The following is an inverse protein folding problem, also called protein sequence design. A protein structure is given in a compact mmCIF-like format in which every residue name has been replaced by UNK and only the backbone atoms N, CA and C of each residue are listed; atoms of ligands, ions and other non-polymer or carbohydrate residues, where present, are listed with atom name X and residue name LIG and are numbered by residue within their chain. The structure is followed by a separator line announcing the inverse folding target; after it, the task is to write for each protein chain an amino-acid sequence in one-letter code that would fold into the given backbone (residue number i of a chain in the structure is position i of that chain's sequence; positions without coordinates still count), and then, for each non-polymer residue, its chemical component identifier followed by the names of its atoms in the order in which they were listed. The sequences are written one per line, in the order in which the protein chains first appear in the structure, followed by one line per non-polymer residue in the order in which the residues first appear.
data_IF_391926837383
#
_entry.id   IF_391926837383
#
_cell.length_a   1.000
_cell.length_b   1.000
_cell.length_c   1.000
_cell.angle_alpha   90.00
_cell.angle_beta   90.00
_cell.angle_gamma   90.00
#
_symmetry.space_group_name_H-M   'P 1'
#
loop_
_entity.id
_entity.type
_entity.pdbx_description
1 polymer ?
#
# COMPACT_ATOMS: atom_id res chain seq x y z
N UNK A 1 -0.31 -33.29 13.56
CA UNK A 1 -0.74 -31.24 13.68
C UNK A 1 0.67 -31.17 13.75
N UNK A 2 1.17 -30.16 13.20
CA UNK A 2 2.67 -29.78 13.30
C UNK A 2 2.00 -27.96 12.89
N UNK A 3 2.01 -26.80 13.90
CA UNK A 3 1.35 -26.24 13.34
C UNK A 3 2.91 -25.29 12.44
N UNK A 4 2.56 -23.82 11.56
CA UNK A 4 3.50 -23.67 10.72
C UNK A 4 3.20 -22.21 11.74
N UNK A 5 4.33 -21.92 12.14
CA UNK A 5 4.50 -20.06 13.10
C UNK A 5 4.41 -19.02 11.61
N UNK A 6 2.88 -18.45 10.92
CA UNK A 6 3.06 -17.31 10.36
C UNK A 6 3.99 -16.50 11.14
N UNK A 7 5.01 -15.95 10.91
CA UNK A 7 5.89 -14.98 11.15
C UNK A 7 5.37 -13.58 10.69
N UNK A 8 4.69 -12.37 11.48
CA UNK A 8 4.11 -11.51 10.67
C UNK A 8 5.52 -10.49 10.55
N UNK A 9 5.64 -10.37 8.86
CA UNK A 9 6.51 -10.05 8.73
C UNK A 9 6.66 -8.02 9.27
N UNK A 10 7.56 -7.22 9.91
CA UNK A 10 7.74 -6.34 10.79
C UNK A 10 7.45 -5.18 10.07
N UNK A 11 6.13 -4.80 9.65
CA UNK A 11 6.01 -3.12 8.86
C UNK A 11 5.79 -2.23 10.12
N UNK A 12 6.41 -2.46 11.09
CA UNK A 12 6.39 -1.40 12.10
C UNK A 12 7.38 -0.18 12.27
N UNK A 13 8.49 -0.04 11.17
CA UNK A 13 8.75 1.09 11.02
C UNK A 13 8.31 2.11 10.03
N UNK A 14 7.41 2.32 9.42
CA UNK A 14 6.80 3.30 8.37
C UNK A 14 5.67 3.75 8.97
N UNK A 15 5.26 3.69 9.90
CA UNK A 15 3.80 4.40 10.27
C UNK A 15 4.02 5.96 11.08
N UNK A 16 5.47 6.43 11.45
CA UNK A 16 5.70 7.27 12.15
C UNK A 16 5.71 8.95 11.43
N UNK A 17 6.00 8.79 10.23
CA UNK A 17 6.19 9.53 9.11
C UNK A 17 4.40 9.98 8.94
N UNK A 18 4.28 8.84 8.27
CA UNK A 18 2.51 9.15 7.69
C UNK A 18 1.42 9.98 8.71
N UNK A 19 2.27 9.67 10.24
CA UNK A 19 1.31 10.45 11.39
C UNK A 19 1.40 11.94 11.24
N UNK A 20 2.20 12.37 10.58
CA UNK A 20 2.69 13.98 10.80
C UNK A 20 1.11 14.71 10.69
N UNK A 21 0.73 15.56 10.80
CA UNK A 21 0.88 16.45 12.18
C UNK A 21 1.17 15.69 13.47
N UNK A 22 1.67 15.15 14.40
CA UNK A 22 1.92 14.54 15.91
C UNK A 22 0.86 14.87 17.18
N UNK A 23 0.70 16.27 16.78
CA UNK A 23 -0.39 17.03 17.63
C UNK A 23 -1.64 17.14 17.27
N UNK A 24 -1.92 17.10 16.16
CA UNK A 24 -3.68 17.08 14.98
C UNK A 24 -4.62 17.22 16.44
N UNK A 25 -4.83 16.21 17.53
CA UNK A 25 -5.54 16.13 18.43
C UNK A 25 -5.58 16.93 19.92
N UNK A 26 -4.53 17.38 19.84
CA UNK A 26 -4.21 17.91 21.26
C UNK A 26 -3.44 19.75 20.97
N UNK A 27 -4.22 20.55 20.72
CA UNK A 27 -4.09 22.01 20.35
C UNK A 27 -3.32 22.84 21.29
N UNK A 28 -3.45 22.73 22.42
CA UNK A 28 -2.84 22.89 24.01
C UNK A 28 -1.40 22.55 24.11
N UNK A 29 -1.21 20.83 23.73
CA UNK A 29 0.24 20.32 24.37
C UNK A 29 0.75 21.08 22.69
N UNK A 30 0.19 20.80 21.25
CA UNK A 30 0.69 22.05 20.39
C UNK A 30 1.71 22.86 20.87
N UNK A 31 0.64 24.03 21.11
CA UNK A 31 1.47 25.18 21.75
C UNK A 31 2.16 25.28 22.50
N UNK A 32 1.54 24.81 23.63
CA UNK A 32 2.91 24.72 24.90
C UNK A 32 4.47 23.93 24.07
N UNK A 33 4.36 23.15 23.56
CA UNK A 33 5.31 22.63 22.81
C UNK A 33 6.62 23.28 21.63
N UNK A 34 5.21 24.37 21.16
CA UNK A 34 5.85 25.47 20.28
C UNK A 34 6.55 26.42 21.01
N UNK A 35 5.84 27.00 21.80
CA UNK A 35 6.49 28.07 23.18
C UNK A 35 7.58 27.57 23.51
N UNK A 36 7.95 26.34 24.19
CA UNK A 36 8.86 25.76 24.35
C UNK A 36 9.95 25.49 24.01
N UNK A 37 10.05 25.07 21.86
CA UNK A 37 11.02 25.43 21.01
C UNK A 37 11.70 26.31 21.20
N UNK A 38 10.50 27.90 20.67
CA UNK A 38 10.61 29.43 20.77
C UNK A 38 11.85 29.61 21.74
N UNK A 39 11.30 29.51 22.99
CA UNK A 39 12.38 29.51 23.95
C UNK A 39 13.63 28.99 23.66
N UNK A 40 13.74 27.75 23.66
CA UNK A 40 15.41 26.86 23.64
C UNK A 40 15.86 27.44 22.19
N UNK A 41 15.19 28.18 21.40
CA UNK A 41 15.89 28.90 20.09
C UNK A 41 16.62 29.97 20.58
N UNK A 42 15.53 30.65 21.24
CA UNK A 42 16.11 32.00 21.78
C UNK A 42 17.49 32.05 22.86
N UNK A 43 17.21 30.70 23.64
CA UNK A 43 17.98 30.57 24.84
C UNK A 43 19.30 30.30 24.48
N UNK A 44 19.60 29.36 22.94
CA UNK A 44 20.80 29.21 22.67
C UNK A 44 20.84 30.33 21.24
N UNK A 45 20.87 30.91 20.79
CA UNK A 45 21.09 31.99 20.69
C UNK A 45 21.40 32.88 21.13
N UNK A 46 21.03 33.18 22.28
CA UNK A 46 21.96 33.64 23.88
C UNK A 46 23.06 33.44 23.53
N UNK A 47 23.05 31.93 24.19
CA UNK A 47 24.00 31.61 24.39
C UNK A 47 25.31 31.25 23.46
N UNK A 48 25.11 31.41 21.94
CA UNK A 48 25.98 31.15 21.10
C UNK A 48 26.11 32.21 20.42
N UNK A 49 25.75 33.97 21.15
CA UNK A 49 26.17 35.32 21.22
C UNK A 49 27.75 35.38 20.49
N UNK A 50 28.21 35.15 21.85
CA UNK A 50 29.89 35.89 21.86
C UNK A 50 30.46 34.78 20.77
N UNK A 51 29.95 33.58 19.98
CA UNK A 51 30.53 32.84 19.54
C UNK A 51 30.11 33.36 17.97
N UNK A 52 29.03 34.16 17.37
CA UNK A 52 28.87 34.04 16.07
C UNK A 52 29.26 35.79 15.48
N UNK A 53 29.39 35.69 14.24
CA UNK A 53 29.35 37.16 13.91
C UNK A 53 28.43 38.02 13.71
N UNK A 54 28.76 39.61 14.12
CA UNK A 54 27.52 40.29 14.16
C UNK A 54 26.13 40.12 12.66
N UNK A 55 26.68 39.36 11.57
CA UNK A 55 25.47 39.12 10.42
C UNK A 55 24.31 38.34 10.44
N UNK A 56 24.56 37.47 11.93
CA UNK A 56 23.71 36.04 11.61
C UNK A 56 21.90 36.00 12.74
N UNK A 57 21.35 36.95 12.77
CA UNK A 57 20.51 37.28 14.16
C UNK A 57 19.18 36.00 13.56
N UNK A 58 19.38 35.03 12.85
CA UNK A 58 18.22 34.25 12.66
C UNK A 58 18.70 32.59 12.90
N UNK A 59 20.29 32.09 12.66
CA UNK A 59 20.55 31.00 12.47
C UNK A 59 19.79 30.04 13.69
N UNK A 60 19.63 30.07 14.72
CA UNK A 60 18.79 29.00 15.56
C UNK A 60 17.58 28.99 15.19
N UNK A 61 16.40 30.08 15.16
CA UNK A 61 15.28 30.62 14.78
C UNK A 61 14.99 29.49 13.22
N UNK A 62 15.19 29.31 12.68
CA UNK A 62 15.14 28.47 10.93
C UNK A 62 15.11 27.24 11.79
N UNK A 63 15.62 26.66 12.26
CA UNK A 63 15.35 25.04 12.69
C UNK A 63 13.97 25.02 13.28
N UNK A 64 14.16 26.04 14.40
CA UNK A 64 12.96 26.11 15.33
C UNK A 64 11.40 26.03 14.78
N UNK A 65 11.43 27.18 13.22
CA UNK A 65 10.34 27.40 12.48
C UNK A 65 9.66 25.61 11.68
N UNK A 66 11.14 25.07 11.20
CA UNK A 66 10.72 23.67 10.26
C UNK A 66 10.65 22.66 11.62
N UNK A 67 11.36 22.76 12.89
CA UNK A 67 10.89 21.39 13.51
C UNK A 67 9.65 21.62 13.68
N UNK A 68 8.92 22.93 14.37
CA UNK A 68 7.53 23.68 14.76
C UNK A 68 6.20 22.90 13.42
N UNK A 69 6.61 23.82 12.21
CA UNK A 69 5.75 23.64 11.29
C UNK A 69 5.48 21.96 10.79
N UNK A 70 6.72 21.44 11.02
CA UNK A 70 7.00 19.74 10.15
C UNK A 70 6.08 19.38 11.41
N UNK A 71 6.59 19.20 12.67
CA UNK A 71 5.64 18.06 13.76
C UNK A 71 4.32 18.78 14.08
N UNK A 72 3.87 19.56 14.54
CA UNK A 72 2.63 20.52 14.35
C UNK A 72 1.75 21.14 13.72
N UNK A 73 2.50 21.67 12.22
CA UNK A 73 1.99 21.85 11.23
C UNK A 73 2.15 23.72 11.33
N UNK A 74 1.81 24.37 9.91
CA UNK A 74 2.18 24.93 9.40
C UNK A 74 1.79 26.62 9.64
N UNK A 75 0.37 25.89 10.46
CA UNK A 75 -0.49 27.34 11.82
C UNK A 75 0.58 27.64 12.83
N UNK A 76 1.03 26.25 13.49
CA UNK A 76 1.63 26.89 14.49
C UNK A 76 3.35 27.10 14.25
N UNK A 77 3.63 26.46 12.79
CA UNK A 77 4.83 27.09 12.43
C UNK A 77 5.02 28.32 12.32
N UNK A 78 3.92 28.99 11.97
CA UNK A 78 3.84 30.47 11.16
C UNK A 78 3.80 31.06 12.98
N UNK A 79 2.90 31.04 13.44
CA UNK A 79 3.14 31.25 14.97
C UNK A 79 4.69 31.14 15.35
N UNK A 80 5.01 30.44 15.54
CA UNK A 80 6.56 30.33 15.87
C UNK A 80 7.11 31.25 14.76
N UNK A 81 7.37 31.88 13.86
CA UNK A 81 7.87 32.47 12.54
C UNK A 81 7.80 33.89 13.03
N UNK A 82 6.56 33.98 13.20
CA UNK A 82 6.13 35.88 14.05
C UNK A 82 7.46 35.70 15.54
N UNK A 83 6.83 34.95 16.60
CA UNK A 83 7.45 35.23 17.83
C UNK A 83 8.81 34.84 17.40
N UNK A 84 9.79 34.09 16.89
CA UNK A 84 11.26 33.84 16.70
C UNK A 84 11.34 35.46 15.72
N UNK A 85 10.70 35.97 14.70
CA UNK A 85 11.03 37.50 14.21
C UNK A 85 11.16 38.27 15.12
N UNK A 86 9.80 38.54 15.90
CA UNK A 86 10.14 39.53 16.95
C UNK A 86 11.25 39.77 18.04
N UNK A 87 11.31 38.60 18.40
CA UNK A 87 12.42 38.08 19.99
C UNK A 87 13.43 38.59 18.87
N UNK A 88 13.78 38.21 17.74
CA UNK A 88 15.38 38.48 16.89
C UNK A 88 15.79 40.20 16.80
N UNK A 89 13.80 40.75 16.94
CA UNK A 89 14.24 41.95 16.23
C UNK A 89 14.52 42.38 17.24
N UNK A 90 13.91 42.30 18.56
CA UNK A 90 14.15 43.35 19.70
C UNK A 90 15.46 42.72 20.54
N UNK A 91 16.10 41.98 20.24
CA UNK A 91 17.30 41.49 21.64
C UNK A 91 18.05 41.27 20.18
N UNK A 92 18.56 41.08 19.00
CA UNK A 92 19.63 40.72 18.20
C UNK A 92 20.32 41.40 17.39
N UNK A 93 18.92 42.46 16.75
CA UNK A 93 19.31 43.55 16.05
C UNK A 93 19.82 44.81 16.29
N UNK A 94 20.82 45.42 16.00
CA UNK A 94 21.32 46.95 16.39
C UNK A 94 20.63 47.90 15.90
N UNK A 95 20.03 48.98 16.75
CA UNK A 95 19.42 49.01 18.19
C UNK A 95 18.87 47.87 18.95
N UNK A 96 19.58 47.15 19.96
CA UNK A 96 18.64 46.48 20.73
C UNK A 96 18.05 46.92 21.76
N UNK A 97 16.87 46.23 22.12
CA UNK A 97 16.23 46.64 23.15
C UNK A 97 15.17 47.39 22.62
N UNK A 98 14.54 47.44 21.37
CA UNK A 98 13.90 48.24 20.52
C UNK A 98 13.24 48.02 19.41
N UNK A 99 12.10 48.59 18.41
CA UNK A 99 11.92 48.22 16.75
C UNK A 99 12.19 49.44 16.18
N UNK A 100 13.50 49.30 15.96
CA UNK A 100 13.70 50.25 15.07
C UNK A 100 13.96 50.05 13.74
N UNK A 101 13.56 50.30 12.58
CA UNK A 101 13.44 50.52 11.97
C UNK A 101 15.20 50.55 10.70
N UNK A 102 16.35 50.18 11.26
CA UNK A 102 17.26 50.59 10.12
C UNK A 102 17.54 49.87 8.67
N UNK A 103 18.25 50.77 8.23
CA UNK A 103 18.33 49.83 6.48
C UNK A 103 19.19 48.29 6.85
N UNK A 104 20.09 48.55 7.62
CA UNK A 104 20.08 46.79 8.28
C UNK A 104 19.02 45.98 8.64
N UNK A 105 18.23 46.60 9.34
CA UNK A 105 17.44 45.75 10.27
C UNK A 105 16.07 45.21 9.29
N UNK A 106 16.07 46.33 8.10
CA UNK A 106 15.12 45.76 6.89
C UNK A 106 15.74 44.75 6.81
N UNK A 107 16.68 45.00 5.86
CA UNK A 107 17.61 43.68 4.83
C UNK A 107 17.60 42.58 5.77
N UNK A 108 17.67 42.43 7.20
CA UNK A 108 17.93 41.18 7.96
C UNK A 108 16.12 40.90 8.01
N UNK A 109 15.31 41.72 8.20
CA UNK A 109 13.91 41.07 8.76
C UNK A 109 13.51 40.81 7.12
N UNK A 110 13.73 41.01 5.96
CA UNK A 110 13.59 41.35 4.65
C UNK A 110 13.60 39.65 4.62
N UNK A 111 15.38 38.93 4.69
CA UNK A 111 15.73 38.03 4.23
C UNK A 111 14.92 36.66 5.42
N UNK A 112 14.98 36.80 6.76
CA UNK A 112 13.94 36.14 7.45
C UNK A 112 13.01 35.93 6.64
N UNK A 113 12.14 36.86 6.57
CA UNK A 113 10.71 36.66 6.11
C UNK A 113 10.85 35.99 4.51
N UNK A 114 11.81 36.31 3.62
CA UNK A 114 11.53 35.50 2.13
C UNK A 114 12.12 33.66 2.78
N UNK A 115 13.65 33.49 3.92
CA UNK A 115 13.48 32.27 4.40
C UNK A 115 12.18 31.46 4.58
N UNK A 116 12.14 32.10 5.92
CA UNK A 116 11.12 31.32 6.67
C UNK A 116 9.82 31.22 5.67
N UNK A 117 9.45 32.31 5.11
CA UNK A 117 8.41 31.95 4.34
C UNK A 117 8.54 30.93 3.31
N UNK A 118 9.55 30.57 2.46
CA UNK A 118 9.75 29.53 1.67
C UNK A 118 9.96 28.41 2.20
N UNK A 119 10.49 28.31 3.43
CA UNK A 119 10.86 27.08 3.97
C UNK A 119 9.22 26.59 4.82
N UNK A 120 8.15 27.32 5.26
CA UNK A 120 6.83 27.03 5.30
C UNK A 120 5.81 26.84 4.19
N UNK A 121 6.19 27.11 2.92
CA UNK A 121 5.88 26.74 1.56
C UNK A 121 5.93 25.66 1.59
N UNK A 122 7.29 25.22 1.32
CA UNK A 122 7.66 23.74 1.28
C UNK A 122 7.40 22.63 2.23
N UNK A 123 7.43 23.29 3.36
CA UNK A 123 6.37 21.84 4.54
C UNK A 123 5.09 22.14 4.40
N UNK A 124 4.51 23.14 3.71
CA UNK A 124 3.01 23.35 3.83
C UNK A 124 2.88 22.24 2.05
N UNK A 125 3.36 22.19 0.99
CA UNK A 125 3.19 21.49 0.04
C UNK A 125 3.89 20.21 -0.01
N UNK A 126 5.05 19.81 1.06
CA UNK A 126 5.02 18.53 1.30
C UNK A 126 4.20 17.71 2.13
N UNK A 127 2.95 18.49 2.90
CA UNK A 127 2.38 18.23 4.25
C UNK A 127 1.09 17.63 3.16
N UNK A 128 0.59 18.79 1.98
CA UNK A 128 -0.07 18.15 0.58
C UNK A 128 -0.55 17.18 0.10
N UNK A 129 0.95 17.21 -0.59
CA UNK A 129 1.75 15.86 -0.89
C UNK A 129 1.52 14.65 -0.25
N UNK A 130 1.94 14.61 0.64
CA UNK A 130 2.02 13.60 1.23
C UNK A 130 0.42 12.67 1.84
N UNK A 131 -0.60 14.25 2.05
CA UNK A 131 -2.24 13.53 2.37
C UNK A 131 -2.76 12.97 1.12
N UNK A 132 -2.19 13.58 -0.26
CA UNK A 132 -2.83 13.10 -1.48
C UNK A 132 -2.51 11.80 -1.04
N UNK A 133 -1.07 11.50 -1.10
CA UNK A 133 -0.82 10.05 -1.65
C UNK A 133 -1.26 9.13 -0.49
N UNK A 134 -1.50 9.70 0.44
CA UNK A 134 -2.04 9.05 1.86
C UNK A 134 -3.33 8.66 1.57
N UNK A 135 -4.77 9.55 0.77
CA UNK A 135 -5.77 9.30 0.12
C UNK A 135 -6.26 8.34 -0.65
N UNK A 136 -5.06 8.14 -2.12
CA UNK A 136 -5.13 7.77 -3.03
C UNK A 136 -4.55 5.93 -2.43
N UNK A 137 -3.91 6.25 -1.70
CA UNK A 137 -2.90 4.53 -1.67
C UNK A 137 -4.47 4.37 -0.29
N UNK A 138 -5.28 4.59 0.08
CA UNK A 138 -6.59 4.18 1.13
C UNK A 138 -7.39 4.11 -0.27
N UNK A 139 -7.96 4.50 -0.60
CA UNK A 139 -9.05 4.45 -2.21
C UNK A 139 -8.45 3.44 -2.66
N UNK A 140 -7.21 2.90 -3.47
CA UNK A 140 -6.75 2.17 -3.75
C UNK A 140 -6.57 0.63 -3.22
N UNK A 141 -6.40 0.60 -1.88
CA UNK A 141 -7.10 -0.22 -1.05
C UNK A 141 -8.37 -0.89 -0.86
N UNK A 142 -9.03 0.06 -0.82
CA UNK A 142 -10.92 -0.43 -0.52
C UNK A 142 -11.04 -0.56 -2.21
N UNK A 143 -10.57 -0.10 -3.06
CA UNK A 143 -11.31 -0.53 -4.53
C UNK A 143 -11.01 -2.16 -4.47
N UNK A 144 -9.37 -2.58 -3.93
CA UNK A 144 -8.81 -3.51 -4.29
C UNK A 144 -9.42 -4.67 -3.27
N UNK A 145 -9.93 -4.82 -1.96
CA UNK A 145 -10.60 -5.36 -1.22
C UNK A 145 -12.08 -5.74 -2.10
N UNK A 146 -12.82 -4.48 -2.30
CA UNK A 146 -14.14 -4.38 -3.22
C UNK A 146 -14.17 -5.51 -4.10
N UNK A 147 -12.78 -4.85 -4.99
CA UNK A 147 -12.67 -5.92 -6.27
C UNK A 147 -12.46 -7.77 -5.32
N UNK A 148 -11.76 -8.23 -4.92
CA UNK A 148 -11.70 -9.49 -4.35
C UNK A 148 -13.27 -9.62 -3.78
N UNK A 149 -13.72 -8.98 -3.48
CA UNK A 149 -15.21 -9.53 -2.50
C UNK A 149 -16.31 -9.41 -4.21
N UNK A 150 -16.25 -9.31 -5.00
CA UNK A 150 -16.89 -8.98 -5.87
C UNK A 150 -16.97 -10.31 -6.74
N UNK A 151 -15.38 -10.39 -7.31
CA UNK A 151 -14.81 -12.29 -7.86
C UNK A 151 -14.85 -12.72 -7.15
N UNK A 152 -14.95 -12.86 -5.84
CA UNK A 152 -15.16 -14.39 -4.61
C UNK A 152 -16.69 -14.80 -5.02
N UNK A 153 -17.80 -13.34 -5.35
CA UNK A 153 -18.92 -13.59 -5.26
C UNK A 153 -19.26 -14.32 -7.01
N UNK A 154 -18.90 -13.75 -7.63
CA UNK A 154 -18.95 -14.26 -8.75
C UNK A 154 -18.88 -15.42 -8.88
N UNK A 155 -17.60 -15.84 -8.73
CA UNK A 155 -17.03 -17.40 -8.71
C UNK A 155 -18.11 -18.63 -8.28
N UNK A 156 -18.65 -18.04 -6.64
CA UNK A 156 -19.56 -18.78 -6.16
C UNK A 156 -20.87 -19.12 -7.18
N UNK A 157 -21.48 -17.54 -8.00
CA UNK A 157 -22.44 -17.59 -8.35
C UNK A 157 -22.23 -18.71 -9.71
N UNK A 158 -20.76 -18.69 -10.52
CA UNK A 158 -20.86 -19.65 -11.52
C UNK A 158 -20.70 -20.91 -10.98
N UNK A 159 -20.02 -21.17 -10.07
CA UNK A 159 -20.23 -22.44 -9.40
C UNK A 159 -21.88 -23.05 -9.53
N UNK A 160 -22.98 -22.17 -8.45
CA UNK A 160 -23.53 -22.68 -8.32
C UNK A 160 -24.23 -23.03 -9.53
N UNK A 161 -24.62 -21.70 -10.58
CA UNK A 161 -24.96 -22.39 -11.50
C UNK A 161 -24.91 -23.23 -12.52
N UNK A 162 -23.51 -23.77 -11.95
CA UNK A 162 -22.98 -25.05 -13.15
C UNK A 162 -23.61 -26.07 -12.19
N UNK A 163 -23.86 -26.52 -11.21
CA UNK A 163 -24.66 -27.93 -10.22
C UNK A 163 -26.15 -27.54 -10.31
N UNK A 164 -26.54 -26.48 -10.69
CA UNK A 164 -27.87 -26.59 -11.27
C UNK A 164 -27.70 -26.93 -12.27
N UNK A 165 -27.39 -26.99 -13.60
CA UNK A 165 -27.36 -26.95 -14.99
C UNK A 165 -27.29 -28.70 -15.06
N UNK A 166 -26.04 -28.90 -14.11
CA UNK A 166 -25.84 -30.36 -13.68
C UNK A 166 -26.78 -31.26 -13.31
N UNK A 167 -27.52 -30.75 -12.32
CA UNK A 167 -28.69 -31.23 -11.59
C UNK A 167 -29.20 -31.37 -12.85
N UNK A 168 -30.15 -30.39 -13.94
CA UNK A 168 -30.98 -30.60 -14.91
C UNK A 168 -30.64 -31.58 -15.70
N UNK A 169 -29.43 -31.77 -16.15
CA UNK A 169 -28.90 -32.85 -16.83
C UNK A 169 -29.63 -34.03 -15.93
N UNK A 170 -28.69 -34.13 -15.16
CA UNK A 170 -29.08 -35.82 -13.95
C UNK A 170 -31.10 -35.81 -14.06
N UNK A 171 -31.91 -34.76 -14.26
CA UNK A 171 -32.85 -35.32 -14.11
C UNK A 171 -33.84 -35.65 -15.57
N UNK A 172 -33.16 -34.50 -16.44
CA UNK A 172 -33.50 -35.29 -17.83
C UNK A 172 -32.88 -36.61 -18.78
N UNK A 173 -32.28 -36.96 -18.14
CA UNK A 173 -31.63 -38.39 -18.03
C UNK A 173 -32.27 -39.49 -17.90
N UNK A 174 -32.72 -39.47 -16.23
CA UNK A 174 -34.00 -39.95 -15.60
C UNK A 174 -35.24 -40.24 -16.72
N UNK A 175 -35.77 -39.54 -17.74
CA UNK A 175 -36.45 -39.03 -18.69
C UNK A 175 -36.02 -40.36 -20.02
N UNK A 176 -35.11 -40.60 -20.16
CA UNK A 176 -34.63 -41.22 -21.73
C UNK A 176 -34.56 -42.70 -21.42
N UNK A 177 -35.42 -42.98 -22.14
CA UNK A 177 -35.06 -44.88 -22.40
C UNK A 177 -33.80 -45.47 -22.71
N UNK A 178 -33.18 -44.87 -23.60
CA UNK A 178 -31.90 -44.93 -24.40
C UNK A 178 -30.51 -44.55 -23.79
N UNK A 179 -29.90 -45.76 -23.80
CA UNK A 179 -28.62 -46.01 -22.96
C UNK A 179 -27.26 -45.20 -23.06
N UNK A 180 -27.47 -44.89 -25.19
CA UNK A 180 -26.37 -44.05 -25.39
C UNK A 180 -26.72 -42.63 -25.07
N UNK A 181 -27.89 -42.02 -25.25
CA UNK A 181 -28.42 -40.93 -24.58
C UNK A 181 -28.27 -40.50 -23.45
N UNK A 182 -28.50 -41.79 -22.39
CA UNK A 182 -28.26 -41.46 -20.94
C UNK A 182 -26.77 -41.80 -20.29
N UNK A 183 -26.07 -42.17 -21.09
CA UNK A 183 -24.32 -42.29 -21.06
C UNK A 183 -23.64 -40.45 -21.44
N UNK A 184 -23.91 -39.80 -22.70
CA UNK A 184 -23.88 -38.84 -22.93
C UNK A 184 -24.24 -37.64 -22.25
N UNK A 185 -25.79 -37.64 -21.27
CA UNK A 185 -25.68 -36.64 -20.58
C UNK A 185 -24.73 -37.18 -19.15
N UNK A 186 -24.47 -38.27 -18.75
CA UNK A 186 -23.81 -38.12 -17.59
C UNK A 186 -22.64 -37.62 -18.21
N UNK A 187 -21.87 -37.83 -19.19
CA UNK A 187 -20.31 -37.27 -19.54
C UNK A 187 -20.95 -35.45 -19.56
N UNK A 188 -21.59 -35.62 -19.98
CA UNK A 188 -21.69 -33.81 -20.05
C UNK A 188 -21.91 -33.34 -17.96
N UNK A 189 -22.90 -33.65 -17.66
CA UNK A 189 -22.92 -33.55 -16.13
C UNK A 189 -21.82 -33.58 -15.23
N UNK A 190 -20.73 -34.30 -15.37
CA UNK A 190 -19.91 -34.73 -14.91
C UNK A 190 -18.47 -33.61 -15.29
N UNK A 191 -18.44 -33.44 -16.74
CA UNK A 191 -17.78 -32.13 -17.35
C UNK A 191 -18.34 -30.82 -16.58
N UNK A 192 -19.80 -30.15 -16.24
CA UNK A 192 -20.15 -29.24 -15.80
C UNK A 192 -19.82 -29.40 -13.86
N UNK A 193 -19.55 -30.06 -13.84
CA UNK A 193 -18.82 -30.18 -12.00
C UNK A 193 -17.75 -30.64 -12.01
N UNK A 194 -16.98 -30.93 -13.09
CA UNK A 194 -15.64 -30.43 -13.16
C UNK A 194 -15.01 -29.24 -13.59
N UNK A 195 -15.92 -28.54 -14.57
CA UNK A 195 -15.53 -26.64 -14.77
C UNK A 195 -15.84 -26.11 -13.17
N UNK A 196 -17.35 -26.76 -12.51
CA UNK A 196 -17.26 -25.51 -11.14
C UNK A 196 -16.00 -26.08 -10.11
N UNK A 197 -15.73 -26.99 -10.10
CA UNK A 197 -14.67 -27.60 -9.26
C UNK A 197 -13.32 -26.57 -9.43
N UNK A 198 -12.92 -26.78 -10.89
CA UNK A 198 -12.08 -25.96 -10.90
C UNK A 198 -11.96 -24.63 -11.35
N UNK A 199 -13.28 -24.11 -11.20
CA UNK A 199 -13.52 -22.54 -10.67
C UNK A 199 -13.32 -22.23 -9.54
N UNK A 200 -13.97 -23.02 -8.77
CA UNK A 200 -13.89 -22.77 -7.11
C UNK A 200 -12.41 -22.75 -7.11
N UNK A 201 -11.63 -23.98 -7.01
CA UNK A 201 -10.34 -24.02 -7.05
C UNK A 201 -9.26 -23.36 -7.42
N UNK A 202 -9.26 -22.93 -9.13
CA UNK A 202 -8.31 -21.83 -9.16
C UNK A 202 -8.64 -20.48 -8.68
N UNK A 203 -9.66 -20.26 -7.44
CA UNK A 203 -9.91 -18.82 -6.53
C UNK A 203 -10.09 -19.40 -5.17
N UNK A 204 -8.50 -19.55 -4.62
CA UNK A 204 -8.79 -19.59 -3.22
C UNK A 204 -8.24 -18.13 -2.50
N UNK A 205 -9.36 -17.86 -2.06
CA UNK A 205 -9.10 -16.20 -1.04
C UNK A 205 -7.77 -16.21 -0.43
N UNK A 206 -7.40 -17.27 0.20
CA UNK A 206 -6.26 -17.32 0.70
C UNK A 206 -4.79 -16.84 0.38
N UNK A 207 -5.10 -16.77 -0.93
CA UNK A 207 -3.83 -16.69 -1.55
C UNK A 207 -2.95 -17.61 -1.74
N UNK A 208 -2.99 -18.96 -1.40
CA UNK A 208 -2.01 -19.63 -0.72
C UNK A 208 -1.60 -20.34 -2.12
N UNK A 209 -0.56 -20.04 -2.57
CA UNK A 209 -0.15 -21.11 -4.03
C UNK A 209 -0.32 -22.20 -3.87
N UNK A 210 -1.20 -23.50 -4.33
CA UNK A 210 -1.50 -24.46 -4.38
C UNK A 210 -0.56 -25.28 -5.08
N UNK A 211 -0.40 -26.59 -4.76
CA UNK A 211 0.84 -27.23 -5.02
C UNK A 211 0.36 -27.95 -6.30
N UNK A 212 0.83 -27.90 -7.50
CA UNK A 212 0.31 -28.34 -9.02
C UNK A 212 0.24 -29.16 -9.44
N UNK A 213 1.13 -30.27 -8.76
CA UNK A 213 1.23 -31.77 -8.73
C UNK A 213 -0.14 -32.37 -8.14
N UNK A 214 -0.40 -32.34 -6.84
CA UNK A 214 -1.80 -32.88 -6.72
C UNK A 214 -3.20 -32.25 -7.18
N UNK A 215 -3.18 -30.97 -7.81
CA UNK A 215 -4.01 -30.23 -8.29
C UNK A 215 -4.59 -30.59 -9.83
N UNK A 216 -3.42 -31.35 -10.31
CA UNK A 216 -3.35 -31.64 -11.63
C UNK A 216 -4.02 -33.10 -11.49
N UNK A 217 -3.35 -33.68 -10.31
CA UNK A 217 -3.82 -35.10 -10.14
C UNK A 217 -4.68 -35.37 -9.55
N UNK A 218 -5.96 -34.32 -8.86
CA UNK A 218 -7.56 -34.61 -8.71
C UNK A 218 -7.66 -34.15 -10.21
N UNK A 219 -7.40 -33.20 -10.73
CA UNK A 219 -7.93 -33.01 -12.02
C UNK A 219 -8.10 -34.06 -12.97
N UNK A 220 -6.78 -34.84 -13.47
CA UNK A 220 -6.99 -35.41 -14.10
C UNK A 220 -7.83 -36.45 -13.97
N UNK A 221 -7.78 -37.13 -12.59
CA UNK A 221 -8.60 -38.25 -11.88
C UNK A 221 -9.90 -37.97 -12.51
N UNK A 222 -10.61 -36.61 -12.12
CA UNK A 222 -12.05 -35.98 -12.25
C UNK A 222 -12.39 -36.33 -13.76
N UNK A 223 -11.38 -35.85 -14.52
CA UNK A 223 -11.64 -36.40 -15.97
C UNK A 223 -11.67 -37.46 -16.69
N UNK A 224 -10.58 -38.27 -16.22
CA UNK A 224 -10.85 -39.86 -16.61
C UNK A 224 -12.10 -40.64 -16.21
N UNK A 225 -12.56 -40.37 -15.19
CA UNK A 225 -13.69 -40.94 -14.04
C UNK A 225 -14.67 -39.95 -14.96
N UNK A 226 -14.83 -39.24 -15.38
CA UNK A 226 -15.92 -38.61 -16.25
C UNK A 226 -16.03 -38.83 -17.35
N UNK A 227 -14.73 -39.30 -18.53
CA UNK A 227 -14.81 -39.88 -19.65
C UNK A 227 -15.39 -41.32 -19.48
N UNK A 228 -15.08 -42.17 -18.74
CA UNK A 228 -16.00 -43.62 -18.38
C UNK A 228 -14.60 -44.63 -18.85
N UNK A 229 -13.11 -44.07 -18.99
CA UNK A 229 -12.00 -44.84 -19.41
C UNK A 229 -11.42 -45.31 -18.57
N UNK A 230 -11.32 -46.92 -17.65
CA UNK A 230 -10.61 -47.18 -17.15
C UNK A 230 -9.38 -47.93 -17.05
N UNK A 231 -9.26 -48.11 -18.87
CA UNK A 231 -8.09 -48.44 -19.29
C UNK A 231 -7.14 -47.42 -19.35
N UNK A 232 -6.62 -47.09 -18.55
CA UNK A 232 -5.38 -45.95 -18.42
C UNK A 232 -4.57 -45.47 -17.48
N UNK A 233 -3.67 -45.77 -17.58
CA UNK A 233 -2.34 -45.84 -16.53
C UNK A 233 -2.10 -43.73 -15.97
N UNK A 234 -2.02 -43.29 -15.12
CA UNK A 234 -2.05 -41.77 -15.13
C UNK A 234 -0.67 -41.96 -14.31
N UNK A 235 0.47 -41.36 -14.93
CA UNK A 235 1.39 -40.86 -14.44
C UNK A 235 2.18 -39.05 -14.68
N UNK A 236 1.64 -38.71 -13.71
CA UNK A 236 2.57 -37.07 -13.30
C UNK A 236 3.75 -37.04 -12.74
N UNK A 237 4.50 -36.30 -13.98
CA UNK A 237 5.55 -36.31 -13.46
C UNK A 237 6.15 -34.44 -13.74
N UNK A 238 6.39 -33.56 -12.42
CA UNK A 238 7.05 -32.30 -12.28
C UNK A 238 7.22 -32.16 -10.94
N UNK A 239 7.47 -30.60 -10.96
CA UNK A 239 8.75 -30.35 -10.04
C UNK A 239 7.44 -30.13 -8.53
N UNK A 240 7.38 -30.64 -7.47
CA UNK A 240 6.88 -30.30 -6.43
C UNK A 240 6.71 -29.01 -5.09
N UNK A 241 7.80 -27.92 -5.85
CA UNK A 241 7.99 -26.47 -5.42
C UNK A 241 6.95 -25.88 -6.47
N UNK A 242 6.44 -25.97 -7.49
CA UNK A 242 5.80 -25.31 -8.25
C UNK A 242 4.47 -25.36 -7.73
N UNK A 243 4.13 -24.09 -7.22
CA UNK A 243 2.78 -23.91 -6.99
C UNK A 243 1.72 -22.44 -8.06
N UNK A 244 0.76 -22.78 -8.27
CA UNK A 244 -0.53 -21.82 -8.55
C UNK A 244 -0.81 -20.64 -7.45
N UNK A 245 -0.22 -19.94 -8.50
CA UNK A 245 -1.07 -18.58 -7.27
C UNK A 245 -2.58 -17.91 -8.03
N UNK A 246 -3.29 -18.08 -7.32
CA UNK A 246 -5.06 -18.15 -8.07
C UNK A 246 -4.70 -17.12 -9.27
N UNK A 247 -4.42 -15.62 -8.88
CA UNK A 247 -3.74 -14.85 -9.51
C UNK A 247 -3.44 -15.11 -10.94
N UNK A 248 -2.79 -16.34 -11.11
CA UNK A 248 -1.84 -16.42 -12.83
C UNK A 248 -3.06 -16.84 -13.51
N UNK A 249 -3.65 -17.02 -13.49
CA UNK A 249 -5.06 -17.41 -14.45
C UNK A 249 -6.07 -15.99 -15.41
N UNK A 250 -5.40 -14.65 -14.80
CA UNK A 250 -5.32 -13.39 -15.18
C UNK A 250 -4.25 -12.82 -15.36
N UNK A 251 -3.08 -12.87 -16.19
CA UNK A 251 -2.16 -12.20 -16.80
C UNK A 251 -2.62 -11.86 -18.19
N UNK A 252 -3.06 -10.34 -18.00
CA UNK A 252 -2.90 -10.36 -19.90
C UNK A 252 -1.74 -10.28 -20.51
N UNK A 253 -0.62 -11.09 -19.78
CA UNK A 253 0.62 -10.96 -20.67
C UNK A 253 0.03 -12.61 -21.72
N UNK A 254 0.24 -12.25 -23.10
CA UNK A 254 0.21 -13.47 -23.95
C UNK A 254 1.49 -14.42 -23.36
N UNK A 255 1.17 -15.83 -22.82
CA UNK A 255 1.87 -17.21 -23.28
C UNK A 255 1.81 -17.53 -24.23
N UNK A 256 2.99 -17.07 -25.16
CA UNK A 256 3.61 -17.83 -26.06
C UNK A 256 4.00 -19.63 -25.68
N UNK A 257 3.16 -19.92 -26.10
CA UNK A 257 3.55 -22.29 -25.39
C UNK A 257 4.67 -21.92 -26.95
N UNK A 258 5.61 -21.60 -27.34
CA UNK A 258 6.98 -22.51 -28.15
C UNK A 258 7.61 -23.80 -27.34
N UNK A 259 7.45 -24.92 -27.57
CA UNK A 259 7.72 -26.20 -27.26
C UNK A 259 8.55 -26.65 -25.97
N UNK A 260 7.90 -26.25 -24.61
CA UNK A 260 8.74 -27.58 -23.89
C UNK A 260 9.88 -26.64 -23.32
N UNK A 261 9.40 -25.05 -22.64
CA UNK A 261 10.55 -25.49 -21.45
C UNK A 261 9.90 -23.64 -21.26
N UNK A 262 9.40 -23.40 -19.83
CA UNK A 262 8.87 -22.43 -18.50
C UNK A 262 10.02 -21.87 -18.24
N UNK A 263 10.34 -20.68 -18.41
CA UNK A 263 11.20 -20.34 -17.77
C UNK A 263 10.54 -19.06 -16.86
N UNK A 264 10.74 -18.67 -15.35
CA UNK A 264 10.53 -17.31 -15.07
C UNK A 264 11.17 -16.19 -16.06
N UNK A 265 10.57 -15.61 -15.91
CA UNK A 265 11.21 -14.08 -16.79
C UNK A 265 11.92 -13.25 -15.76
N UNK A 266 13.00 -12.90 -16.08
CA UNK A 266 14.79 -12.34 -15.14
C UNK A 266 13.69 -11.14 -15.86
N UNK A 267 13.85 -9.75 -15.25
CA UNK A 267 13.46 -8.65 -15.71
C UNK A 267 15.29 -8.09 -15.92
N UNK A 268 15.33 -7.09 -17.20
CA UNK A 268 16.21 -6.82 -17.40
C UNK A 268 16.63 -5.54 -16.57
N UNK A 269 18.12 -5.96 -16.02
CA UNK A 269 18.90 -4.57 -15.27
C UNK A 269 19.13 -3.56 -16.60
N UNK A 270 18.70 -2.38 -16.49
CA UNK A 270 19.01 -1.33 -17.22
C UNK A 270 20.06 -1.32 -16.88
N UNK A 271 21.21 -0.71 -18.12
CA UNK A 271 22.71 -0.09 -18.11
C UNK A 271 22.50 0.99 -18.07
N UNK A 272 23.67 1.73 -17.16
CA UNK A 272 24.15 2.61 -16.13
C UNK A 272 24.56 3.60 -17.18
#
# INVERSE_FOLDING_TARGET
MMEVPIQPATHRRRRWIERLPVARDRPVLGTLATLVIVAVAWALRAAVDPLLPSGFPYVTFFPAVIVTSFLFGVRLGSVASILCGLLAWYWFIPPARGFVLTQGAGFALGFYVFVAGTDLALVHWMQAANRQLAGERELSRSLAVTRELLFRELQHRVSNNLQVAAGLLTVQKRRLDDAEARAALDEAANRLNLIGRISRQLYDPSGAAQPLVPFLGALCRDVLDASGRTNLTLTLSGNERLRLQPDAAISPSPCTTTAGVCRPGLIPSRPA
#
